data_IF_230955649348
#
_entry.id   IF_230955649348
#
_cell.length_a   1.000
_cell.length_b   1.000
_cell.length_c   1.000
_cell.angle_alpha   90.00
_cell.angle_beta   90.00
_cell.angle_gamma   90.00
#
_symmetry.space_group_name_H-M   'P 1'
#
loop_
_entity.id
_entity.type
_entity.pdbx_description
1 polymer ?
#
# COMPACT_ATOMS: atom_id res chain seq x y z
N UNK A 1 9.15 -1.38 -0.69
CA UNK A 1 10.02 -0.44 -0.40
C UNK A 1 11.16 -1.15 -0.16
N UNK A 2 11.65 -2.36 0.73
CA UNK A 2 13.13 -2.58 0.30
C UNK A 2 13.73 -2.78 -1.18
N UNK A 3 12.42 -3.61 -1.95
CA UNK A 3 13.34 -4.45 -3.52
C UNK A 3 13.34 -2.58 -4.13
N UNK A 4 13.05 -1.68 -4.04
CA UNK A 4 12.55 -0.65 -4.54
C UNK A 4 14.13 0.32 -4.15
N UNK A 5 14.29 0.17 -3.14
CA UNK A 5 15.61 0.51 -2.68
C UNK A 5 16.67 -0.30 -3.08
N UNK A 6 16.93 -1.53 -2.63
CA UNK A 6 17.97 -2.21 -3.68
C UNK A 6 18.28 -1.97 -4.85
N UNK A 7 17.17 -1.47 -5.72
CA UNK A 7 16.43 -1.68 -7.48
C UNK A 7 17.59 0.23 -7.24
N UNK A 8 17.87 1.01 -6.62
CA UNK A 8 17.40 2.31 -6.49
C UNK A 8 19.38 2.23 -6.49
N UNK A 9 19.77 1.10 -5.23
CA UNK A 9 21.31 1.03 -5.38
C UNK A 9 22.02 0.46 -5.81
N UNK A 10 21.21 -0.41 -6.74
CA UNK A 10 21.79 -1.49 -7.92
C UNK A 10 22.32 -0.52 -9.18
N UNK A 11 21.10 0.57 -9.32
CA UNK A 11 21.46 1.40 -10.93
C UNK A 11 21.95 2.79 -10.26
N UNK A 12 22.52 2.90 -8.81
CA UNK A 12 22.94 4.32 -9.12
C UNK A 12 21.87 5.34 -8.24
N UNK A 13 21.06 5.07 -8.19
CA UNK A 13 19.93 6.03 -8.13
C UNK A 13 19.70 6.48 -6.54
N UNK A 14 19.34 7.71 -6.63
CA UNK A 14 18.46 8.68 -5.03
C UNK A 14 17.24 8.30 -5.02
N UNK A 15 17.10 7.95 -3.53
CA UNK A 15 15.40 7.50 -3.36
C UNK A 15 15.09 9.26 -2.55
N UNK A 16 13.95 9.53 -3.26
CA UNK A 16 13.08 10.38 -2.45
C UNK A 16 11.68 9.94 -1.97
N UNK A 17 11.22 10.23 -0.79
CA UNK A 17 9.94 9.59 -0.55
C UNK A 17 9.01 10.98 -0.05
N UNK A 18 8.40 10.50 -0.91
CA UNK A 18 7.24 11.91 -0.66
C UNK A 18 5.60 11.26 0.20
N UNK A 19 5.05 12.49 1.17
CA UNK A 19 4.03 12.47 1.74
C UNK A 19 4.15 11.30 3.09
N UNK A 20 3.85 12.98 4.19
CA UNK A 20 4.34 12.36 5.00
C UNK A 20 4.03 11.31 5.83
N UNK A 21 2.53 10.36 5.56
CA UNK A 21 2.33 9.13 5.88
C UNK A 21 3.83 8.17 5.66
N UNK A 22 4.20 7.80 4.04
CA UNK A 22 5.46 7.18 3.80
C UNK A 22 6.90 7.48 4.37
N UNK A 23 6.79 8.77 4.55
CA UNK A 23 8.04 9.70 5.18
C UNK A 23 8.47 8.96 6.57
N UNK A 24 7.09 9.02 7.36
CA UNK A 24 7.03 8.16 9.06
C UNK A 24 7.13 6.90 8.82
N UNK A 25 6.55 5.84 7.46
CA UNK A 25 6.99 4.43 7.61
C UNK A 25 8.26 3.91 7.87
N UNK A 26 8.85 5.02 6.52
CA UNK A 26 10.03 4.73 5.82
C UNK A 26 11.08 5.00 7.20
N UNK A 27 10.99 6.11 8.20
CA UNK A 27 11.81 6.38 8.95
C UNK A 27 12.01 5.48 10.19
N UNK A 28 10.18 5.12 10.85
CA UNK A 28 9.79 3.96 11.68
C UNK A 28 10.53 2.78 10.84
N UNK A 29 10.30 2.08 10.37
CA UNK A 29 11.04 0.99 9.65
C UNK A 29 12.10 0.47 9.65
N UNK A 30 13.21 1.63 9.52
CA UNK A 30 14.47 1.74 8.92
C UNK A 30 14.92 1.56 10.77
N UNK A 31 14.15 2.50 11.81
CA UNK A 31 15.05 2.55 13.01
C UNK A 31 15.07 1.57 13.92
N UNK A 32 13.30 0.15 13.79
CA UNK A 32 12.69 -0.52 14.18
C UNK A 32 13.67 -1.86 13.48
N UNK A 33 14.65 -1.20 12.34
CA UNK A 33 15.73 -2.45 11.18
C UNK A 33 14.84 -3.30 9.94
N UNK A 34 13.79 -3.12 9.97
CA UNK A 34 12.66 -3.62 8.91
C UNK A 34 13.16 -3.10 7.92
N UNK A 35 13.67 -1.59 7.35
CA UNK A 35 14.27 -1.35 6.11
C UNK A 35 15.95 -0.85 6.33
N UNK A 36 16.57 -1.77 5.26
CA UNK A 36 18.28 -1.56 5.56
C UNK A 36 18.64 -0.93 3.89
N UNK A 37 18.67 0.90 5.00
CA UNK A 37 18.88 1.77 3.99
C UNK A 37 20.56 2.14 4.20
N UNK A 38 21.16 2.11 2.95
CA UNK A 38 22.79 2.41 3.11
C UNK A 38 22.84 4.22 2.90
N UNK A 39 23.88 4.48 3.54
CA UNK A 39 24.29 6.37 3.42
C UNK A 39 24.04 6.61 2.43
N UNK A 40 23.38 7.87 2.88
CA UNK A 40 23.18 9.04 1.05
C UNK A 40 22.34 8.01 0.07
N UNK A 41 21.67 7.36 0.56
CA UNK A 41 20.74 6.77 -0.80
C UNK A 41 19.24 7.40 -0.58
N UNK A 42 18.56 7.59 0.54
CA UNK A 42 17.52 8.89 0.53
C UNK A 42 17.97 9.75 0.97
N UNK A 43 17.67 10.50 0.35
CA UNK A 43 17.74 12.43 0.02
C UNK A 43 16.57 13.11 0.33
N UNK A 44 16.90 14.56 0.45
CA UNK A 44 15.48 15.48 0.89
C UNK A 44 15.24 15.65 -0.43
N UNK A 45 13.46 16.06 -0.72
CA UNK A 45 12.76 16.69 -1.57
C UNK A 45 13.17 17.84 -2.53
N UNK A 46 14.07 18.55 -1.17
CA UNK A 46 14.41 19.99 -1.58
C UNK A 46 16.16 19.60 -2.32
N UNK A 47 16.80 18.67 -2.04
CA UNK A 47 17.76 17.85 -3.03
C UNK A 47 17.83 17.29 -4.41
N UNK A 48 16.49 16.67 -4.85
CA UNK A 48 16.21 16.87 -6.46
C UNK A 48 16.87 16.89 -7.35
N UNK A 49 17.46 18.39 -7.41
CA UNK A 49 17.30 19.50 -8.50
C UNK A 49 18.99 19.39 -8.52
N UNK A 50 19.66 18.60 -7.60
CA UNK A 50 21.58 17.99 -7.64
C UNK A 50 21.39 17.13 -8.80
N UNK A 51 20.30 16.49 -9.34
CA UNK A 51 20.29 14.85 -9.55
C UNK A 51 19.67 15.23 -10.98
N UNK A 52 19.99 14.23 -11.97
CA UNK A 52 19.49 14.62 -13.33
C UNK A 52 17.88 13.02 -12.88
N UNK A 53 17.00 13.54 -14.00
CA UNK A 53 15.78 12.37 -13.85
C UNK A 53 15.89 11.00 -13.73
N UNK A 54 16.68 10.87 -14.48
CA UNK A 54 17.19 9.41 -14.35
C UNK A 54 17.88 9.08 -13.38
N UNK A 55 18.56 9.85 -12.63
CA UNK A 55 18.80 9.18 -11.50
C UNK A 55 18.25 9.26 -9.88
N UNK A 56 16.86 9.46 -9.91
CA UNK A 56 15.96 9.69 -9.11
C UNK A 56 14.74 8.42 -8.78
N UNK A 57 14.63 7.93 -7.81
CA UNK A 57 13.65 7.26 -7.89
C UNK A 57 12.86 7.64 -6.74
N UNK A 58 11.48 7.40 -6.75
CA UNK A 58 10.30 8.57 -5.88
C UNK A 58 9.42 7.32 -5.45
N UNK A 59 9.49 7.77 -4.12
CA UNK A 59 8.55 6.61 -3.16
C UNK A 59 7.56 7.73 -2.70
N UNK A 60 5.91 7.40 -3.45
CA UNK A 60 4.87 8.06 -3.08
C UNK A 60 3.52 7.40 -2.61
N UNK A 61 2.94 8.05 -2.43
CA UNK A 61 1.59 7.68 -1.47
C UNK A 61 0.30 7.94 -3.07
N UNK A 62 -0.55 7.38 -2.78
CA UNK A 62 -1.86 7.51 -4.19
C UNK A 62 -1.92 6.32 -5.11
N UNK A 63 -2.02 5.25 -4.51
CA UNK A 63 -1.99 3.87 -5.30
C UNK A 63 -3.41 3.67 -5.40
N UNK A 64 -4.56 4.37 -4.56
CA UNK A 64 -5.64 3.88 -4.81
C UNK A 64 -6.46 5.18 -5.09
N UNK A 65 -6.06 6.13 -6.29
CA UNK A 65 -6.68 7.01 -7.04
C UNK A 65 -7.40 8.18 -6.15
N UNK A 66 -6.81 8.65 -4.76
CA UNK A 66 -7.17 9.59 -3.99
C UNK A 66 -7.05 10.75 -4.80
N UNK A 67 -7.84 12.02 -5.29
CA UNK A 67 -7.26 12.57 -5.00
C UNK A 67 -6.14 13.97 -4.86
N UNK A 68 -5.85 13.88 -3.73
CA UNK A 68 -5.15 14.60 -2.68
C UNK A 68 -3.87 14.19 -2.74
N UNK A 69 -3.68 12.47 -3.28
CA UNK A 69 -2.52 11.82 -3.28
C UNK A 69 -1.13 12.12 -4.15
N UNK A 70 -0.19 12.32 -3.84
CA UNK A 70 1.02 12.19 -4.12
C UNK A 70 0.68 11.57 -5.93
N UNK A 71 0.48 11.02 -6.02
CA UNK A 71 0.32 10.52 -7.55
C UNK A 71 -0.44 10.61 -8.43
N UNK A 72 -2.09 10.97 -7.50
CA UNK A 72 -3.20 11.91 -8.90
C UNK A 72 -2.45 13.16 -9.18
N UNK A 73 -1.78 13.80 -7.79
CA UNK A 73 -1.29 15.18 -8.18
C UNK A 73 -0.39 15.02 -9.18
N UNK A 74 0.59 14.51 -9.61
CA UNK A 74 1.36 14.24 -10.59
C UNK A 74 0.75 13.85 -11.50
N UNK A 75 0.10 13.20 -11.62
CA UNK A 75 -1.00 12.59 -12.89
C UNK A 75 -1.78 13.53 -13.48
N UNK A 76 -1.97 14.72 -12.83
CA UNK A 76 -3.09 15.78 -13.26
C UNK A 76 -1.84 16.97 -13.17
N UNK A 77 -0.65 16.64 -13.56
CA UNK A 77 0.32 17.59 -13.12
C UNK A 77 -0.06 18.79 -12.35
N UNK A 78 -0.52 18.70 -11.21
CA UNK A 78 -0.40 19.45 -10.05
C UNK A 78 0.03 19.37 -9.12
N UNK A 79 0.94 18.48 -8.73
CA UNK A 79 2.34 18.00 -7.62
C UNK A 79 3.05 19.10 -7.67
N UNK A 80 3.73 20.13 -6.77
CA UNK A 80 4.84 20.86 -6.29
C UNK A 80 5.70 21.09 -7.42
N UNK A 81 6.61 19.90 -6.96
CA UNK A 81 7.77 19.58 -7.25
C UNK A 81 8.14 18.33 -8.36
N UNK A 82 6.87 17.75 -8.91
CA UNK A 82 6.81 16.29 -9.96
C UNK A 82 6.37 16.86 -10.61
N UNK A 83 7.07 16.79 -11.91
CA UNK A 83 6.70 16.59 -12.97
C UNK A 83 6.72 15.40 -13.68
N UNK A 84 5.55 14.36 -14.50
CA UNK A 84 5.91 13.29 -15.21
C UNK A 84 6.00 13.58 -16.67
N UNK A 85 6.87 12.88 -17.12
CA UNK A 85 7.54 13.40 -18.62
C UNK A 85 7.72 12.28 -19.30
N UNK A 86 7.77 12.28 -20.57
CA UNK A 86 7.71 10.84 -21.67
C UNK A 86 9.15 10.19 -21.15
N UNK A 87 8.47 8.91 -21.22
CA UNK A 87 9.35 7.80 -20.49
C UNK A 87 9.66 7.51 -19.63
N UNK A 88 9.02 8.23 -18.50
CA UNK A 88 9.01 7.45 -16.86
C UNK A 88 8.45 6.07 -16.45
N UNK A 89 9.04 5.67 -15.47
CA UNK A 89 8.42 4.46 -15.07
C UNK A 89 7.61 4.51 -13.62
N UNK A 90 6.15 4.41 -14.03
CA UNK A 90 5.59 4.54 -12.50
C UNK A 90 4.95 3.50 -12.47
N UNK A 91 5.39 2.57 -11.18
CA UNK A 91 4.73 1.20 -10.65
C UNK A 91 3.95 0.94 -9.24
N UNK A 92 3.17 0.91 -9.91
CA UNK A 92 1.82 0.97 -8.94
C UNK A 92 1.47 -0.61 -8.05
N UNK A 93 2.20 -0.62 -6.76
CA UNK A 93 2.25 -2.58 -5.93
C UNK A 93 1.56 -2.18 -5.18
N UNK A 94 -0.15 -1.35 -5.44
CA UNK A 94 -1.47 -1.45 -4.84
C UNK A 94 -2.55 -2.32 -5.83
N UNK A 95 -2.88 -3.11 -4.95
CA UNK A 95 -4.27 -3.46 -5.64
C UNK A 95 -5.66 -2.33 -5.33
N UNK A 96 -6.39 -2.25 -6.17
CA UNK A 96 -7.61 -0.83 -5.83
C UNK A 96 -8.12 -1.73 -4.81
N UNK A 97 -8.82 -1.20 -3.75
CA UNK A 97 -9.48 -1.47 -2.66
C UNK A 97 -11.10 -1.37 -3.61
N UNK A 98 -12.09 -2.29 -3.15
CA UNK A 98 -13.45 -2.37 -4.52
C UNK A 98 -13.91 -1.33 -3.79
N UNK A 99 -14.58 -0.41 -5.47
CA UNK A 99 -14.99 0.94 -5.63
C UNK A 99 -13.98 2.38 -5.84
N UNK A 100 -12.52 1.60 -5.62
CA UNK A 100 -11.33 2.84 -6.33
C UNK A 100 -11.34 2.24 -7.54
N UNK A 101 -11.48 1.48 -8.64
CA UNK A 101 -11.04 0.39 -9.71
C UNK A 101 -11.41 1.82 -10.70
N UNK A 102 -12.30 2.79 -10.35
CA UNK A 102 -12.60 4.05 -11.71
C UNK A 102 -11.58 4.94 -11.53
N UNK A 103 -11.08 5.33 -9.93
CA UNK A 103 -10.31 6.34 -9.67
C UNK A 103 -8.86 6.01 -10.24
N UNK A 104 -8.41 4.78 -9.67
CA UNK A 104 -7.12 4.19 -9.97
C UNK A 104 -6.71 4.03 -11.42
N UNK A 105 -7.62 3.61 -12.28
CA UNK A 105 -8.18 3.37 -13.87
C UNK A 105 -7.89 5.26 -14.59
N UNK A 106 -8.35 6.10 -14.04
CA UNK A 106 -8.35 7.54 -14.21
C UNK A 106 -6.88 7.59 -13.92
N UNK A 107 -6.50 7.23 -13.07
CA UNK A 107 -5.41 7.57 -12.53
C UNK A 107 -4.11 7.31 -13.42
N UNK A 108 -4.19 6.10 -13.82
CA UNK A 108 -3.27 5.02 -15.01
C UNK A 108 -3.06 5.62 -15.88
N UNK A 109 -4.83 6.22 -16.42
CA UNK A 109 -4.96 6.74 -18.03
C UNK A 109 -4.52 7.99 -18.01
N UNK A 110 -4.25 8.45 -16.91
CA UNK A 110 -3.84 10.09 -17.39
C UNK A 110 -2.06 10.15 -16.80
N UNK A 111 -1.87 9.23 -16.32
CA UNK A 111 -0.01 8.77 -16.32
C UNK A 111 0.54 8.65 -17.63
N UNK A 112 -0.56 7.61 -18.19
CA UNK A 112 -0.47 7.40 -19.77
C UNK A 112 -0.28 8.27 -20.64
N UNK A 113 -1.06 8.98 -20.49
CA UNK A 113 -1.49 10.51 -21.60
C UNK A 113 -0.17 11.31 -21.81
N UNK A 114 0.55 11.30 -20.03
CA UNK A 114 1.61 12.30 -20.28
C UNK A 114 2.72 11.47 -20.67
N UNK A 115 2.85 10.33 -21.61
CA UNK A 115 3.74 9.25 -21.64
C UNK A 115 4.32 8.31 -20.67
N UNK A 116 4.21 8.72 -19.75
CA UNK A 116 4.95 7.52 -18.87
C UNK A 116 4.65 5.84 -18.67
N UNK A 117 5.25 4.83 -18.71
CA UNK A 117 5.11 3.64 -18.82
C UNK A 117 4.78 2.90 -17.41
N UNK A 118 3.82 2.44 -17.35
CA UNK A 118 2.63 1.92 -16.11
C UNK A 118 2.67 0.58 -16.04
N UNK A 119 3.48 0.29 -14.87
CA UNK A 119 3.22 -1.01 -14.35
C UNK A 119 2.08 -0.97 -13.11
N UNK A 120 1.56 -2.19 -13.32
CA UNK A 120 0.00 -1.65 -12.25
C UNK A 120 -0.70 -3.42 -12.28
N UNK A 121 0.10 -4.39 -13.38
CA UNK A 121 -0.98 -5.88 -13.62
C UNK A 121 -0.27 -6.63 -12.13
N UNK A 122 -1.39 -7.67 -11.74
CA UNK A 122 -1.24 -8.55 -10.62
C UNK A 122 -0.29 -9.32 -11.01
N UNK A 123 0.08 -9.67 -12.69
CA UNK A 123 1.19 -10.80 -13.06
C UNK A 123 2.28 -9.98 -12.68
N UNK A 124 2.42 -9.01 -12.46
CA UNK A 124 4.11 -8.16 -12.01
C UNK A 124 4.24 -8.90 -10.70
N UNK A 125 3.80 -9.58 -9.51
CA UNK A 125 4.05 -9.70 -8.25
C UNK A 125 5.04 -8.66 -7.48
N UNK A 126 4.19 -7.58 -7.47
CA UNK A 126 4.89 -6.36 -7.02
C UNK A 126 3.80 -5.94 -6.01
N UNK A 127 3.05 -6.83 -5.57
CA UNK A 127 2.18 -6.21 -4.64
C UNK A 127 2.23 -7.52 -3.49
N UNK A 128 2.16 -7.43 -2.17
CA UNK A 128 1.96 -7.74 -0.91
C UNK A 128 1.34 -7.56 -0.21
N UNK A 129 0.15 -8.42 0.04
CA UNK A 129 -0.85 -8.21 1.13
C UNK A 129 -0.57 -7.67 2.13
N UNK A 130 -1.30 -6.29 2.94
CA UNK A 130 -1.18 -6.48 4.38
C UNK A 130 -2.08 -7.55 5.13
N UNK A 131 -3.08 -7.93 4.48
CA UNK A 131 -3.96 -8.26 5.32
C UNK A 131 -3.62 -10.13 5.57
N UNK A 132 -3.70 -9.91 6.91
CA UNK A 132 -3.06 -11.80 7.63
C UNK A 132 -3.90 -12.90 7.00
N UNK A 133 -2.66 -13.90 7.05
CA UNK A 133 -3.44 -15.18 6.02
C UNK A 133 -4.26 -15.93 7.07
N UNK A 134 -4.57 -16.73 6.80
CA UNK A 134 -5.70 -17.60 7.56
C UNK A 134 -4.78 -18.06 8.72
N UNK A 135 -3.50 -18.60 8.68
CA UNK A 135 -2.59 -19.13 9.74
C UNK A 135 -2.58 -18.12 11.08
N UNK A 136 -2.14 -16.83 10.36
CA UNK A 136 -1.83 -15.68 11.49
C UNK A 136 -3.28 -15.58 11.89
N UNK A 137 -4.65 -15.30 11.38
CA UNK A 137 -5.66 -15.61 12.37
C UNK A 137 -6.19 -16.31 13.15
N UNK A 138 -5.44 -17.50 13.27
CA UNK A 138 -5.49 -18.80 13.57
C UNK A 138 -5.00 -18.56 15.28
N UNK A 139 -3.53 -18.22 14.89
CA UNK A 139 -2.65 -17.87 15.78
C UNK A 139 -3.32 -16.37 16.46
N UNK A 140 -3.54 -15.83 16.27
CA UNK A 140 -4.44 -14.59 17.05
C UNK A 140 -5.68 -15.05 18.16
N UNK A 141 -6.26 -15.98 17.39
CA UNK A 141 -7.40 -16.62 18.29
C UNK A 141 -7.17 -17.38 19.26
N UNK A 142 -6.03 -18.49 19.21
CA UNK A 142 -5.33 -18.71 19.68
C UNK A 142 -5.03 -18.18 21.22
N UNK A 143 -4.25 -17.15 21.04
CA UNK A 143 -3.62 -15.94 21.72
C UNK A 143 -4.14 -15.62 22.83
N UNK A 144 -5.84 -14.93 21.75
CA UNK A 144 -6.64 -13.98 22.66
C UNK A 144 -7.79 -14.62 23.16
N UNK A 145 -8.07 -16.14 22.91
CA UNK A 145 -8.82 -16.67 23.53
C UNK A 145 -10.25 -15.89 23.71
N UNK A 146 -10.73 -15.09 22.46
CA UNK A 146 -11.92 -14.71 22.88
C UNK A 146 -13.32 -15.61 23.16
N UNK A 147 -14.13 -14.41 24.75
CA UNK A 147 -15.29 -15.33 24.75
C UNK A 147 -16.32 -15.26 23.41
N UNK A 148 -16.37 -14.11 22.85
CA UNK A 148 -17.40 -13.21 22.31
C UNK A 148 -16.63 -13.02 21.00
N UNK A 149 -17.18 -13.45 19.62
CA UNK A 149 -16.43 -12.69 18.28
C UNK A 149 -17.28 -12.35 17.17
N UNK A 150 -16.58 -11.13 16.72
CA UNK A 150 -17.05 -9.79 15.92
C UNK A 150 -16.44 -9.94 14.91
N UNK A 151 -16.35 -10.58 13.17
CA UNK A 151 -15.68 -10.42 12.19
C UNK A 151 -16.06 -8.94 11.78
N UNK A 152 -14.90 -8.04 11.43
CA UNK A 152 -14.99 -7.16 11.15
C UNK A 152 -14.19 -6.74 9.34
N UNK A 153 -14.45 -6.19 8.91
CA UNK A 153 -14.22 -5.48 7.45
C UNK A 153 -13.91 -6.52 6.30
N UNK A 154 -14.99 -6.64 5.88
CA UNK A 154 -15.04 -7.61 4.91
C UNK A 154 -16.52 -8.11 4.53
N UNK A 155 -16.30 -8.46 2.66
CA UNK A 155 -17.68 -8.56 2.41
C UNK A 155 -18.41 -10.06 3.26
N UNK A 156 -19.91 -10.04 3.17
CA UNK A 156 -20.42 -10.88 3.92
C UNK A 156 -20.11 -12.57 4.13
N UNK A 157 -19.16 -12.82 3.22
CA UNK A 157 -19.34 -14.03 2.70
C UNK A 157 -17.63 -14.05 3.19
N UNK A 158 -16.79 -13.26 3.80
CA UNK A 158 -15.59 -13.07 4.13
C UNK A 158 -15.81 -13.06 5.71
N UNK A 159 -16.79 -12.60 6.39
CA UNK A 159 -17.39 -12.44 7.59
C UNK A 159 -17.42 -13.72 8.02
N UNK A 160 -18.34 -14.33 7.00
CA UNK A 160 -19.08 -15.89 7.58
C UNK A 160 -17.74 -16.47 7.40
N UNK A 161 -16.34 -16.48 6.59
CA UNK A 161 -15.54 -17.74 6.85
C UNK A 161 -14.67 -17.37 8.04
N UNK A 162 -14.72 -16.10 8.42
CA UNK A 162 -13.76 -16.15 9.53
C UNK A 162 -14.50 -16.19 10.92
N UNK A 163 -15.66 -15.94 10.84
CA UNK A 163 -16.60 -16.55 12.23
C UNK A 163 -16.67 -18.28 12.31
N UNK A 164 -16.01 -18.99 10.79
CA UNK A 164 -15.76 -20.51 11.13
C UNK A 164 -14.53 -20.61 11.37
N UNK A 165 -13.32 -19.74 11.00
CA UNK A 165 -12.31 -19.79 11.32
C UNK A 165 -12.32 -19.91 13.17
N UNK A 166 -12.75 -18.58 13.52
CA UNK A 166 -12.99 -18.19 14.67
C UNK A 166 -13.74 -19.75 16.14
N UNK A 167 -14.75 -20.44 15.24
CA UNK A 167 -15.48 -21.58 15.59
C UNK A 167 -14.63 -22.52 15.63
N UNK A 168 -13.26 -22.80 14.38
CA UNK A 168 -12.21 -24.04 14.46
C UNK A 168 -11.49 -24.08 15.99
N UNK A 169 -11.44 -22.79 15.77
CA UNK A 169 -10.25 -22.12 17.40
C UNK A 169 -11.08 -21.84 18.72
N UNK A 170 -12.12 -22.82 18.89
CA UNK A 170 -12.93 -23.54 20.10
C UNK A 170 -13.84 -22.27 20.46
N UNK A 171 -14.20 -20.89 19.94
CA UNK A 171 -15.17 -20.17 19.91
C UNK A 171 -16.58 -20.44 20.27
N UNK A 172 -17.20 -20.40 21.13
CA UNK A 172 -18.91 -21.62 20.93
C UNK A 172 -19.43 -20.83 19.91
N UNK A 173 -20.27 -21.38 19.19
CA UNK A 173 -21.01 -20.88 18.41
C UNK A 173 -21.83 -19.78 18.26
N UNK A 174 -22.56 -19.90 19.17
CA UNK A 174 -23.49 -19.03 19.86
C UNK A 174 -22.78 -17.48 20.33
N UNK A 175 -21.58 -17.54 20.56
CA UNK A 175 -20.72 -16.17 20.92
C UNK A 175 -19.98 -15.64 19.63
N UNK A 176 -20.51 -16.07 17.96
CA UNK A 176 -20.03 -15.80 17.19
C UNK A 176 -21.05 -14.91 16.32
N UNK A 177 -20.92 -13.20 15.97
CA UNK A 177 -21.69 -12.50 16.02
C UNK A 177 -21.14 -12.22 14.30
N UNK A 178 -21.80 -12.72 13.23
CA UNK A 178 -21.46 -12.13 12.13
C UNK A 178 -22.79 -10.91 11.64
N UNK A 179 -22.62 -9.78 11.16
CA UNK A 179 -23.52 -8.88 11.41
C UNK A 179 -23.29 -7.89 10.12
N UNK A 180 -24.21 -7.32 9.82
CA UNK A 180 -24.21 -6.21 8.93
C UNK A 180 -24.63 -4.91 9.24
N UNK A 181 -24.03 -4.04 8.12
CA UNK A 181 -23.98 -2.49 8.97
C UNK A 181 -25.49 -1.85 9.74
N UNK A 182 -25.64 -1.37 10.96
CA UNK A 182 -26.44 -0.88 11.12
C UNK A 182 -27.26 -2.14 12.61
N UNK A 183 -26.66 -3.39 12.45
CA UNK A 183 -27.14 -4.17 13.28
C UNK A 183 -26.31 -4.06 14.96
N UNK A 184 -27.29 -3.92 16.08
CA UNK A 184 -26.97 -3.42 17.52
C UNK A 184 -26.40 -5.06 17.85
N UNK A 185 -25.39 -5.26 18.55
CA UNK A 185 -25.54 -5.97 19.58
C UNK A 185 -25.58 -6.29 20.56
N UNK A 186 -26.30 -6.41 21.71
CA UNK A 186 -26.20 -6.19 23.24
C UNK A 186 -25.95 -7.79 23.94
#
# INVERSE_FOLDING_TARGET
IQQAINAALKYDRKVVVLGRSMVNVVAIATELGYLQVAEDVIIDAEEMNRYRNNQLLILTTGSQGEPMAGLSRMSTSNHRSISIIPGDTVIISATPIPGNEKSVGKTIDSLMRLGAHVVYEKSSRIHVSGHASQEELKLVLNLVRPKYFIPLHGEYRMLQRHGRIAQEMGVAKENIFVGENGQVFE
#
